data_IF_442322135013
#
_entry.id   IF_442322135013
#
_cell.length_a   1.000
_cell.length_b   1.000
_cell.length_c   1.000
_cell.angle_alpha   90.00
_cell.angle_beta   90.00
_cell.angle_gamma   90.00
#
_symmetry.space_group_name_H-M   'P 1'
#
loop_
_entity.id
_entity.type
_entity.pdbx_description
1 polymer ?
#
# COMPACT_ATOMS: atom_id res chain seq x y z
N UNK A 1 15.95 20.21 -12.97
CA UNK A 1 16.24 18.80 -13.67
C UNK A 1 16.97 18.04 -13.01
N UNK A 2 15.77 16.62 -12.71
CA UNK A 2 16.50 15.55 -11.87
C UNK A 2 17.20 15.08 -12.91
N UNK A 3 18.85 14.19 -12.30
CA UNK A 3 19.85 13.71 -12.91
C UNK A 3 19.56 12.53 -13.28
N UNK A 4 18.32 11.77 -12.78
CA UNK A 4 17.90 10.64 -13.16
C UNK A 4 17.06 10.50 -14.33
N UNK A 5 17.27 9.85 -14.81
CA UNK A 5 16.26 9.54 -16.76
C UNK A 5 14.99 8.63 -16.11
N UNK A 6 14.76 7.90 -15.33
CA UNK A 6 13.61 7.14 -14.63
C UNK A 6 12.24 8.67 -14.16
N UNK A 7 12.98 8.97 -13.72
CA UNK A 7 12.37 10.48 -13.14
C UNK A 7 11.55 11.54 -14.44
N UNK A 8 12.41 11.41 -15.29
CA UNK A 8 12.19 12.71 -16.42
C UNK A 8 11.57 11.79 -16.99
N UNK A 9 11.12 10.28 -17.44
CA UNK A 9 10.74 9.70 -18.44
C UNK A 9 9.23 9.80 -17.59
N UNK A 10 9.13 9.42 -16.32
CA UNK A 10 7.72 9.50 -15.45
C UNK A 10 7.33 11.06 -15.90
N UNK A 11 7.78 11.93 -15.42
CA UNK A 11 7.36 13.29 -15.74
C UNK A 11 6.94 13.42 -16.75
N UNK A 12 7.61 13.51 -17.95
CA UNK A 12 7.24 13.48 -19.32
C UNK A 12 6.03 12.36 -19.72
N UNK A 13 5.78 11.45 -19.26
CA UNK A 13 4.94 10.49 -20.00
C UNK A 13 3.51 10.99 -19.02
N UNK A 14 3.78 11.21 -17.77
CA UNK A 14 2.97 11.22 -16.43
C UNK A 14 1.77 12.68 -15.90
N UNK A 15 3.01 13.31 -16.06
CA UNK A 15 2.73 14.69 -15.52
C UNK A 15 2.36 15.81 -16.44
N UNK A 16 3.79 16.40 -17.34
CA UNK A 16 3.96 17.10 -18.43
C UNK A 16 2.42 17.73 -18.75
N UNK A 17 1.99 16.61 -19.43
CA UNK A 17 0.64 16.97 -20.32
C UNK A 17 -0.93 17.26 -19.32
N UNK A 18 -0.72 17.07 -18.34
CA UNK A 18 -1.64 17.38 -17.02
C UNK A 18 -1.47 18.22 -16.14
N UNK A 19 -0.33 19.01 -16.42
CA UNK A 19 0.02 19.95 -15.34
C UNK A 19 -0.72 21.01 -14.83
N UNK A 20 -1.90 21.31 -15.45
CA UNK A 20 -3.09 22.44 -15.45
C UNK A 20 -4.50 21.65 -14.66
N UNK A 21 -4.12 20.15 -14.36
CA UNK A 21 -5.09 19.19 -13.51
C UNK A 21 -4.36 18.69 -12.41
N UNK A 22 -3.24 19.36 -12.40
CA UNK A 22 -2.70 18.99 -11.00
C UNK A 22 -3.43 19.32 -9.59
N UNK A 23 -3.89 18.26 -8.67
CA UNK A 23 -4.66 19.03 -7.42
C UNK A 23 -3.86 20.16 -6.25
N UNK A 24 -4.74 20.96 -6.17
CA UNK A 24 -3.67 21.99 -5.60
C UNK A 24 -3.94 21.82 -4.15
N UNK A 25 -4.27 20.64 -3.32
CA UNK A 25 -3.78 20.27 -2.05
C UNK A 25 -3.61 18.88 -2.04
N UNK A 26 -3.08 18.22 -1.03
CA UNK A 26 -2.81 17.18 -0.93
C UNK A 26 -4.30 16.29 -0.40
N UNK A 27 -5.43 17.06 0.17
CA UNK A 27 -6.37 16.14 -0.01
C UNK A 27 -7.42 15.75 -0.91
N UNK A 28 -6.97 16.60 -1.73
CA UNK A 28 -7.54 16.66 -3.33
C UNK A 28 -6.75 15.80 -3.64
N UNK A 29 -5.73 15.67 -3.75
CA UNK A 29 -4.93 14.11 -4.45
C UNK A 29 -5.33 13.14 -4.05
N UNK A 30 -5.68 13.08 -2.37
CA UNK A 30 -6.15 11.79 -2.18
C UNK A 30 -7.34 11.25 -1.97
N UNK A 31 -8.32 12.37 -2.43
CA UNK A 31 -9.72 12.45 -2.80
C UNK A 31 -10.09 12.19 -4.51
N UNK A 32 -9.06 12.37 -5.27
CA UNK A 32 -9.04 11.50 -6.74
C UNK A 32 -8.18 10.42 -6.80
N UNK A 33 -7.36 9.50 -5.84
CA UNK A 33 -7.56 8.62 -5.46
C UNK A 33 -8.42 7.28 -5.30
N UNK A 34 -9.25 8.04 -4.64
CA UNK A 34 -10.66 7.47 -4.37
C UNK A 34 -11.46 7.56 -5.23
N UNK A 35 -12.19 8.61 -5.93
CA UNK A 35 -12.68 8.42 -7.01
C UNK A 35 -12.31 8.56 -8.38
N UNK A 36 -11.10 8.40 -8.58
CA UNK A 36 -10.87 8.28 -10.25
C UNK A 36 -10.22 6.66 -10.59
N UNK A 37 -10.72 6.42 -11.46
CA UNK A 37 -10.32 4.72 -11.36
C UNK A 37 -8.71 4.92 -12.13
N UNK A 38 -7.59 3.94 -11.74
CA UNK A 38 -6.50 4.19 -12.08
C UNK A 38 -5.74 5.49 -12.01
N UNK A 39 -5.80 6.08 -10.78
CA UNK A 39 -5.16 7.18 -10.32
C UNK A 39 -4.03 7.09 -8.72
N UNK A 40 -2.81 7.44 -9.41
CA UNK A 40 -2.12 6.87 -8.50
C UNK A 40 -1.32 8.53 -7.54
N UNK A 41 -1.45 8.93 -6.41
CA UNK A 41 -0.86 9.93 -5.85
C UNK A 41 -0.12 10.22 -4.96
N UNK A 42 1.29 10.83 -5.60
CA UNK A 42 2.55 10.97 -4.60
C UNK A 42 2.60 11.74 -3.63
N UNK A 43 2.49 11.26 -2.40
CA UNK A 43 2.82 12.21 -0.92
C UNK A 43 3.78 11.28 0.01
N UNK A 44 3.98 12.30 0.88
CA UNK A 44 5.08 11.85 2.09
C UNK A 44 3.68 11.19 3.17
N UNK A 45 4.25 10.12 3.36
CA UNK A 45 3.13 9.19 4.46
C UNK A 45 2.80 10.08 5.02
N UNK A 46 3.21 11.35 5.93
CA UNK A 46 3.21 11.48 7.29
C UNK A 46 1.54 12.80 7.01
N UNK A 47 1.56 13.48 5.91
CA UNK A 47 0.42 14.13 5.39
C UNK A 47 -0.48 12.95 4.85
N UNK A 48 -0.52 11.65 4.37
CA UNK A 48 -1.43 10.63 4.40
C UNK A 48 -2.39 10.25 5.98
N UNK A 49 -1.12 10.28 6.58
CA UNK A 49 -2.18 10.34 8.33
C UNK A 49 -2.73 11.14 8.36
N UNK A 50 -2.52 12.50 8.30
CA UNK A 50 -3.31 13.67 8.41
C UNK A 50 -4.89 13.68 7.91
N UNK A 51 -4.75 13.02 7.06
CA UNK A 51 -5.98 13.12 5.79
C UNK A 51 -7.13 11.72 6.29
N UNK A 52 -6.40 10.76 6.24
CA UNK A 52 -7.01 9.25 6.37
C UNK A 52 -8.46 9.55 6.92
N UNK A 53 -8.70 10.40 7.95
CA UNK A 53 -10.17 10.39 8.59
C UNK A 53 -11.49 11.20 7.27
N UNK A 54 -10.68 11.64 6.98
CA UNK A 54 -11.79 12.40 6.01
C UNK A 54 -11.94 11.94 4.70
N UNK A 55 -11.57 10.76 4.64
CA UNK A 55 -11.68 9.90 3.26
C UNK A 55 -12.42 8.80 3.22
N UNK A 56 -13.17 8.54 2.95
CA UNK A 56 -14.14 7.72 2.33
C UNK A 56 -13.86 6.14 1.77
N UNK A 57 -12.85 6.02 1.60
CA UNK A 57 -11.78 4.80 0.76
C UNK A 57 -10.67 4.19 1.97
N UNK A 58 -10.09 3.25 1.70
CA UNK A 58 -9.48 2.44 2.08
C UNK A 58 -7.86 2.73 1.19
N UNK A 59 -6.89 3.16 1.28
CA UNK A 59 -5.80 3.42 0.66
C UNK A 59 -4.39 2.39 0.78
N UNK A 60 -3.62 1.96 -0.58
CA UNK A 60 -3.24 0.95 -0.19
C UNK A 60 -1.75 1.94 -0.76
N UNK A 61 -0.82 1.83 -0.32
CA UNK A 61 0.71 2.36 -0.45
C UNK A 61 1.32 1.19 -1.65
N UNK A 62 1.96 1.73 -2.43
CA UNK A 62 2.69 1.80 -3.95
C UNK A 62 4.13 0.71 -2.93
N UNK A 63 4.49 0.11 -3.00
CA UNK A 63 5.60 -1.04 -2.50
C UNK A 63 6.85 -0.56 -3.47
N UNK A 64 7.70 -0.43 -2.81
CA UNK A 64 9.04 0.44 -3.79
C UNK A 64 9.47 1.41 -5.00
N UNK A 65 7.69 2.22 -4.78
CA UNK A 65 7.84 3.26 -5.51
C UNK A 65 8.08 4.34 -4.93
N UNK A 66 8.81 4.89 -4.11
CA UNK A 66 9.62 6.06 -3.09
C UNK A 66 10.85 6.62 -3.32
N UNK A 67 10.77 7.73 -3.27
CA UNK A 67 11.77 8.96 -3.38
C UNK A 67 12.87 8.71 -1.56
N UNK A 68 13.43 8.88 -1.08
CA UNK A 68 14.14 8.54 -0.35
C UNK A 68 14.27 10.04 0.31
N UNK A 69 13.95 10.69 1.27
CA UNK A 69 13.82 12.12 1.70
C UNK A 69 14.32 12.03 3.51
N UNK A 70 14.47 13.00 3.25
CA UNK A 70 15.42 13.72 5.02
C UNK A 70 13.83 14.90 5.76
N UNK A 71 13.27 14.60 6.49
CA UNK A 71 13.04 15.74 6.99
C UNK A 71 14.08 16.80 7.59
N UNK A 72 14.53 18.45 7.20
CA UNK A 72 15.24 19.01 7.54
C UNK A 72 14.43 20.44 8.34
N UNK A 73 15.14 20.92 8.67
CA UNK A 73 14.61 22.56 8.94
C UNK A 73 15.41 23.60 8.61
N UNK A 74 14.70 24.22 7.65
CA UNK A 74 15.02 25.33 7.01
C UNK A 74 15.14 26.86 8.28
N UNK A 75 16.45 27.02 7.92
CA UNK A 75 16.83 28.52 8.54
C UNK A 75 17.23 29.49 7.57
N UNK A 76 17.35 30.99 7.82
CA UNK A 76 17.61 31.89 7.32
C UNK A 76 19.30 32.07 6.68
N UNK A 77 19.77 31.96 5.82
CA UNK A 77 21.03 32.00 5.19
C UNK A 77 22.10 32.96 6.73
N UNK A 78 23.22 32.63 6.96
CA UNK A 78 23.69 33.39 7.95
C UNK A 78 23.29 33.61 9.08
N UNK A 79 21.77 32.84 9.80
CA UNK A 79 21.67 33.35 10.59
C UNK A 79 22.48 32.94 12.03
N UNK A 80 22.42 33.69 13.50
CA UNK A 80 23.26 33.20 14.15
C UNK A 80 22.75 31.98 14.94
N UNK A 81 21.80 31.90 15.05
CA UNK A 81 21.06 30.78 15.79
C UNK A 81 21.51 29.07 14.99
N UNK A 82 21.87 28.79 13.82
CA UNK A 82 22.18 27.63 13.41
C UNK A 82 23.40 26.88 13.57
N UNK A 83 24.48 27.72 14.50
CA UNK A 83 25.13 26.50 15.26
C UNK A 83 24.25 25.90 16.60
N UNK A 84 23.64 26.58 17.14
CA UNK A 84 22.77 26.01 18.74
C UNK A 84 22.07 25.37 17.96
N UNK A 85 21.38 25.68 17.12
CA UNK A 85 20.24 24.37 16.32
C UNK A 85 20.48 23.16 16.40
N UNK A 86 21.74 23.52 14.76
CA UNK A 86 22.49 22.15 14.65
C UNK A 86 23.03 21.22 16.12
N UNK A 87 23.70 22.25 17.12
CA UNK A 87 24.13 21.19 18.06
C UNK A 87 23.11 20.52 19.00
N UNK A 88 21.86 20.87 19.50
CA UNK A 88 21.05 20.79 20.06
C UNK A 88 20.42 19.79 18.93
N UNK A 89 20.13 19.38 17.60
CA UNK A 89 19.42 18.70 16.75
C UNK A 89 20.30 17.33 16.88
N UNK A 90 22.07 17.68 16.96
CA UNK A 90 22.56 16.05 16.80
C UNK A 90 22.41 15.17 18.38
N UNK A 91 22.25 16.52 19.43
CA UNK A 91 22.16 16.06 20.55
C UNK A 91 21.14 15.31 21.08
N UNK A 92 19.80 16.08 20.09
CA UNK A 92 18.20 15.05 20.31
C UNK A 92 18.59 13.41 19.47
N UNK A 93 19.23 13.63 18.24
CA UNK A 93 19.89 12.54 17.78
C UNK A 93 20.25 11.44 18.39
N UNK A 94 21.40 11.89 19.08
CA UNK A 94 22.76 11.02 20.14
C UNK A 94 21.80 10.26 20.80
N UNK A 95 21.14 11.31 21.64
CA UNK A 95 19.93 10.35 22.85
C UNK A 95 18.86 9.94 22.48
N UNK A 96 18.66 9.97 21.14
CA UNK A 96 17.37 8.87 21.01
C UNK A 96 16.12 9.32 20.95
N UNK A 97 16.06 10.95 21.40
CA UNK A 97 14.78 11.56 21.63
C UNK A 97 14.07 12.15 20.41
N UNK A 98 14.92 12.01 19.66
CA UNK A 98 13.95 11.67 18.35
C UNK A 98 13.14 10.70 17.15
N UNK A 99 14.16 9.21 18.22
CA UNK A 99 13.60 8.39 18.04
C UNK A 99 12.18 7.89 18.41
N UNK A 100 12.37 8.23 19.65
CA UNK A 100 11.52 8.37 20.46
C UNK A 100 9.90 8.84 20.17
N UNK A 101 9.94 10.56 19.98
CA UNK A 101 9.14 11.51 19.23
C UNK A 101 8.91 10.53 17.59
N UNK A 102 9.24 9.97 16.72
CA UNK A 102 8.92 9.33 15.86
C UNK A 102 8.09 8.22 16.04
N UNK A 103 8.49 7.24 17.22
CA UNK A 103 7.78 6.29 17.37
C UNK A 103 6.37 6.45 18.33
N UNK A 104 6.35 7.55 19.27
CA UNK A 104 5.11 7.55 19.58
C UNK A 104 3.98 8.76 18.83
N UNK A 105 4.61 9.48 17.97
CA UNK A 105 3.40 10.15 16.83
C UNK A 105 2.98 9.42 15.67
N UNK A 106 4.42 8.26 15.04
CA UNK A 106 4.28 7.50 13.98
C UNK A 106 3.64 6.30 14.10
N UNK A 107 4.19 5.57 14.65
CA UNK A 107 3.71 4.26 15.23
C UNK A 107 2.08 3.88 15.78
N UNK A 108 1.85 4.72 16.38
CA UNK A 108 0.40 4.42 16.39
C UNK A 108 -1.01 4.80 15.14
N UNK A 109 -0.02 4.87 14.01
CA UNK A 109 -0.59 5.74 12.34
C UNK A 109 -0.44 4.50 11.62
N UNK A 110 0.36 3.72 12.13
CA UNK A 110 0.89 2.78 10.29
C UNK A 110 0.11 1.40 11.49
N UNK A 111 -1.05 1.05 10.45
CA UNK A 111 -1.28 -0.33 10.71
C UNK A 111 -0.68 -1.35 10.68
N UNK A 112 0.10 -2.44 11.42
CA UNK A 112 0.52 -3.06 11.09
C UNK A 112 0.83 -3.93 9.94
N UNK A 113 1.53 -3.63 9.02
CA UNK A 113 1.64 -4.34 7.69
C UNK A 113 2.04 -5.30 8.12
N UNK A 114 1.71 -6.45 8.88
CA UNK A 114 2.17 -7.75 9.62
C UNK A 114 0.67 -8.44 9.97
N UNK A 115 0.33 -9.08 8.55
CA UNK A 115 -1.07 -10.36 8.25
C UNK A 115 -2.23 -10.01 9.09
N UNK A 116 -2.80 -8.81 8.31
CA UNK A 116 -4.39 -9.31 8.35
C UNK A 116 -4.23 -10.93 7.65
N UNK A 117 -4.93 -11.74 8.46
CA UNK A 117 -5.49 -13.29 8.57
C UNK A 117 -6.08 -13.69 7.27
N UNK A 118 -5.34 -13.54 5.90
CA UNK A 118 -5.44 -13.59 4.89
C UNK A 118 -6.85 -14.75 4.10
N UNK A 119 -7.91 -14.28 4.76
CA UNK A 119 -9.16 -15.41 4.64
C UNK A 119 -8.89 -15.60 3.59
N UNK A 120 -8.91 -17.04 3.50
CA UNK A 120 -8.85 -17.77 1.98
C UNK A 120 -10.19 -17.49 1.68
N UNK A 121 -10.20 -17.06 0.36
CA UNK A 121 -11.47 -16.84 -0.22
C UNK A 121 -12.15 -18.31 -0.60
N UNK A 122 -13.62 -18.85 0.03
CA UNK A 122 -14.07 -19.27 -0.92
C UNK A 122 -13.59 -19.86 -2.48
N UNK A 123 -13.46 -19.20 -3.36
CA UNK A 123 -13.54 -18.89 -4.39
C UNK A 123 -11.60 -20.04 -4.87
N UNK A 124 -10.71 -19.58 -4.00
CA UNK A 124 -9.34 -20.20 -4.04
C UNK A 124 -9.34 -21.41 -3.58
N UNK A 125 -10.64 -22.25 -2.59
CA UNK A 125 -10.88 -23.80 -2.56
C UNK A 125 -11.45 -24.01 -3.64
N UNK A 126 -12.36 -23.56 -4.11
CA UNK A 126 -13.44 -24.02 -5.51
C UNK A 126 -12.50 -25.26 -6.19
N UNK A 127 -11.72 -25.40 -6.87
CA UNK A 127 -10.85 -26.54 -7.22
C UNK A 127 -10.99 -27.65 -7.07
N UNK A 128 -10.24 -27.58 -5.42
CA UNK A 128 -10.51 -28.74 -4.67
C UNK A 128 -11.55 -29.44 -4.24
N UNK A 129 -12.75 -28.57 -4.21
CA UNK A 129 -14.08 -28.84 -4.28
C UNK A 129 -14.81 -29.88 -5.22
N UNK A 130 -14.22 -28.98 -6.51
CA UNK A 130 -14.80 -29.36 -7.87
C UNK A 130 -14.17 -31.12 -7.79
N UNK A 131 -12.81 -31.35 -7.50
CA UNK A 131 -12.24 -32.27 -7.92
C UNK A 131 -12.71 -33.55 -6.97
N UNK A 132 -12.78 -33.27 -5.58
CA UNK A 132 -13.72 -33.98 -4.63
C UNK A 132 -15.03 -34.81 -5.13
N UNK A 133 -15.88 -33.68 -5.76
CA UNK A 133 -17.66 -33.64 -6.32
C UNK A 133 -17.19 -34.77 -7.26
N UNK A 134 -16.85 -34.50 -8.03
CA UNK A 134 -16.14 -35.62 -9.69
C UNK A 134 -15.66 -36.82 -9.06
N UNK A 135 -14.83 -37.37 -7.95
CA UNK A 135 -14.67 -38.42 -7.42
C UNK A 135 -15.92 -39.30 -6.99
N UNK A 136 -16.63 -38.24 -6.44
CA UNK A 136 -18.01 -39.39 -5.97
C UNK A 136 -18.64 -39.65 -6.81
N UNK A 137 -19.09 -38.43 -7.73
CA UNK A 137 -19.94 -38.99 -8.91
C UNK A 137 -19.10 -40.17 -9.75
N UNK A 138 -18.12 -40.47 -9.69
CA UNK A 138 -17.42 -41.49 -10.59
C UNK A 138 -17.52 -42.42 -9.86
N UNK A 139 -17.05 -42.58 -8.68
CA UNK A 139 -17.65 -43.78 -7.75
C UNK A 139 -18.59 -44.35 -8.06
N UNK A 140 -19.82 -43.79 -7.59
CA UNK A 140 -20.84 -43.51 -7.67
C UNK A 140 -21.99 -44.18 -8.90
N UNK A 141 -21.35 -43.99 -10.13
CA UNK A 141 -21.32 -44.20 -11.60
C UNK A 141 -21.24 -45.92 -11.84
N UNK A 142 -19.98 -45.95 -11.23
CA UNK A 142 -18.90 -47.31 -11.12
C UNK A 142 -20.00 -48.17 -10.12
N UNK A 143 -20.19 -47.66 -9.36
CA UNK A 143 -21.32 -48.72 -7.96
C UNK A 143 -22.33 -48.90 -9.22
N UNK A 144 -22.89 -48.08 -9.83
CA UNK A 144 -24.28 -48.21 -10.12
C UNK A 144 -24.05 -49.33 -11.62
N UNK A 145 -23.21 -49.23 -12.18
CA UNK A 145 -22.73 -49.96 -13.18
C UNK A 145 -22.59 -51.63 -12.93
N UNK A 146 -21.95 -51.84 -11.59
CA UNK A 146 -21.87 -53.05 -11.45
C UNK A 146 -22.87 -53.21 -10.86
N UNK A 147 -23.73 -52.80 -9.87
CA UNK A 147 -25.08 -53.50 -9.53
C UNK A 147 -26.02 -54.19 -10.87
N UNK A 148 -25.88 -53.00 -11.82
CA UNK A 148 -26.99 -53.14 -13.13
C UNK A 148 -26.15 -54.40 -13.57
N UNK A 149 -24.93 -54.19 -13.88
CA UNK A 149 -24.01 -55.52 -14.45
C UNK A 149 -24.51 -56.77 -13.39
N UNK A 150 -24.46 -57.25 -12.53
CA UNK A 150 -24.67 -58.40 -11.09
C UNK A 150 -26.05 -58.36 -11.57
N UNK A 151 -26.69 -57.28 -11.74
CA UNK A 151 -28.29 -57.52 -11.65
C UNK A 151 -28.62 -58.58 -13.38
N UNK A 152 -28.32 -58.36 -14.15
CA UNK A 152 -28.64 -59.09 -15.29
C UNK A 152 -27.49 -60.20 -15.80
N UNK A 153 -26.55 -60.70 -15.00
CA UNK A 153 -26.01 -61.86 -14.94
C UNK A 153 -26.17 -62.41 -14.03
N UNK A 154 -27.27 -62.68 -13.41
CA UNK A 154 -28.39 -63.78 -12.25
C UNK A 154 -29.43 -63.66 -12.44
#
# INVERSE_FOLDING_TARGET
>A
TSGDKVMQDIYKQHISNHESSLPHSSLEGLRNVCARYKYAWMISPINVFTYLKELDCDLEPVFGAYIPGSASMAIQKKSPYVAILRHTLHKMHNSGILQILHRENFLQIIPESGSEIQSVNLNQVTPILVLLALGIIISALLLLTERLMSKYTR
#
